data_IF_577879926835
#
_entry.id   IF_577879926835
#
_cell.length_a   1.000
_cell.length_b   1.000
_cell.length_c   1.000
_cell.angle_alpha   90.00
_cell.angle_beta   90.00
_cell.angle_gamma   90.00
#
_symmetry.space_group_name_H-M   'P 1'
#
loop_
_entity.id
_entity.type
_entity.pdbx_description
1 polymer ?
#
# COMPACT_ATOMS: atom_id res chain seq x y z
N UNK A 1 13.05 -7.69 13.97
CA UNK A 1 11.85 -8.81 13.30
C UNK A 1 11.54 -8.98 12.30
N UNK A 2 10.85 -10.43 12.13
CA UNK A 2 10.06 -10.76 10.98
C UNK A 2 8.92 -9.28 10.76
N UNK A 3 8.42 -8.72 11.90
CA UNK A 3 7.15 -8.23 11.65
C UNK A 3 8.14 -6.70 11.13
N UNK A 4 8.91 -5.96 11.44
CA UNK A 4 9.68 -4.99 11.60
C UNK A 4 10.12 -4.76 9.82
N UNK A 5 9.81 -5.64 9.22
CA UNK A 5 10.48 -6.17 7.48
C UNK A 5 9.01 -6.13 6.84
N UNK A 6 8.59 -6.68 7.25
CA UNK A 6 6.81 -6.74 6.93
C UNK A 6 6.74 -5.49 6.32
N UNK A 7 6.57 -4.88 7.87
CA UNK A 7 6.52 -3.49 7.83
C UNK A 7 6.98 -2.54 6.68
N UNK A 8 8.35 -2.45 6.24
CA UNK A 8 9.25 -1.61 5.59
C UNK A 8 8.54 -2.49 4.18
N UNK A 9 8.16 -3.34 3.99
CA UNK A 9 7.85 -3.78 2.74
C UNK A 9 5.91 -3.07 2.45
N UNK A 10 5.75 -3.68 3.17
CA UNK A 10 4.15 -2.46 2.85
C UNK A 10 4.55 -0.76 2.67
N UNK A 11 4.98 -0.19 3.67
CA UNK A 11 5.61 0.69 3.61
C UNK A 11 6.58 1.28 2.14
N UNK A 12 7.47 0.51 1.33
CA UNK A 12 7.99 0.47 -0.45
C UNK A 12 6.41 0.40 -0.92
N UNK A 13 5.71 -1.01 -1.01
CA UNK A 13 4.81 -0.99 -1.90
C UNK A 13 3.85 0.26 -1.78
N UNK A 14 2.84 0.77 -1.17
CA UNK A 14 2.77 2.19 -0.52
C UNK A 14 3.17 3.26 -1.58
N UNK A 15 4.33 3.58 -1.36
CA UNK A 15 5.29 4.55 -1.91
C UNK A 15 5.02 4.21 -3.54
N UNK A 16 5.43 2.87 -3.80
CA UNK A 16 5.49 2.51 -5.25
C UNK A 16 3.91 2.40 -5.88
N UNK A 17 3.16 2.68 -5.18
CA UNK A 17 1.99 3.00 -6.00
C UNK A 17 1.12 4.49 -5.73
N UNK A 18 2.03 5.31 -5.15
CA UNK A 18 2.26 7.24 -4.95
C UNK A 18 2.73 7.15 -6.36
N UNK A 19 3.42 6.96 -6.46
CA UNK A 19 4.67 6.77 -7.80
C UNK A 19 3.97 6.68 -8.79
N UNK A 20 3.30 5.26 -9.22
CA UNK A 20 1.93 4.58 -10.03
C UNK A 20 1.12 5.24 -10.24
N UNK A 21 0.41 5.83 -9.62
CA UNK A 21 -0.40 6.77 -9.98
C UNK A 21 -0.63 8.22 -10.76
N UNK A 22 0.73 8.59 -10.21
CA UNK A 22 1.10 10.13 -11.40
C UNK A 22 1.81 9.50 -12.50
N UNK A 23 2.49 8.32 -12.60
CA UNK A 23 3.62 8.41 -13.54
C UNK A 23 2.64 6.41 -15.02
N UNK A 24 2.31 6.06 -13.90
CA UNK A 24 2.43 4.94 -14.46
C UNK A 24 0.72 4.11 -15.94
N UNK A 25 0.02 5.05 -15.71
CA UNK A 25 -1.04 5.15 -16.61
C UNK A 25 -0.30 5.84 -18.03
N UNK A 26 0.51 6.92 -18.04
CA UNK A 26 1.27 7.18 -19.30
C UNK A 26 2.28 6.31 -19.88
N UNK A 27 3.30 5.48 -18.39
CA UNK A 27 4.07 4.81 -18.72
C UNK A 27 3.35 3.67 -19.74
N UNK A 28 2.47 2.79 -19.57
CA UNK A 28 1.45 1.71 -19.33
C UNK A 28 1.22 2.39 -21.03
N UNK A 29 0.86 3.37 -21.21
CA UNK A 29 0.51 3.98 -22.68
C UNK A 29 1.23 3.99 -23.58
N UNK A 30 2.76 4.30 -23.51
CA UNK A 30 3.90 4.34 -24.18
C UNK A 30 3.92 3.41 -24.80
N UNK A 31 4.07 2.20 -23.55
CA UNK A 31 4.44 0.94 -23.92
C UNK A 31 3.91 0.29 -25.10
N UNK A 32 2.50 0.22 -24.83
CA UNK A 32 1.17 -0.23 -25.52
C UNK A 32 1.25 0.51 -27.14
N UNK A 33 1.52 2.02 -27.19
CA UNK A 33 1.97 2.76 -27.92
C UNK A 33 3.04 2.09 -28.70
N UNK A 34 4.06 1.93 -28.69
CA UNK A 34 5.45 1.40 -28.49
C UNK A 34 5.10 -0.12 -29.48
N UNK A 35 4.15 -1.03 -28.56
CA UNK A 35 4.37 -2.36 -29.38
C UNK A 35 3.16 -2.43 -30.28
N UNK A 36 2.05 -1.34 -30.54
CA UNK A 36 1.23 -1.43 -32.23
C UNK A 36 1.64 -0.89 -33.24
N UNK A 37 3.28 -0.08 -32.88
CA UNK A 37 3.88 0.71 -33.64
C UNK A 37 4.60 -0.52 -34.30
N UNK A 38 5.11 -1.31 -33.43
CA UNK A 38 5.80 -2.41 -33.50
C UNK A 38 5.45 -3.49 -34.46
N UNK A 39 4.13 -4.11 -34.37
CA UNK A 39 2.91 -4.64 -34.94
C UNK A 39 2.60 -3.96 -36.06
N UNK A 40 2.70 -2.78 -36.58
CA UNK A 40 2.10 -2.43 -37.40
C UNK A 40 0.62 -2.38 -37.31
N UNK A 41 0.14 -2.52 -36.28
CA UNK A 41 -1.31 -2.31 -35.64
C UNK A 41 -1.74 -1.18 -35.55
N UNK A 42 -2.81 -0.58 -36.13
CA UNK A 42 -3.55 0.68 -35.52
C UNK A 42 -4.21 0.60 -33.69
N UNK A 43 -3.27 1.57 -33.25
CA UNK A 43 -3.89 1.80 -32.09
C UNK A 43 -4.93 2.67 -31.84
N UNK A 44 -6.24 2.16 -31.61
CA UNK A 44 -7.54 2.92 -31.09
C UNK A 44 -7.70 2.17 -29.35
N UNK A 45 -8.03 3.10 -28.70
CA UNK A 45 -8.48 3.40 -27.85
C UNK A 45 -10.16 2.94 -28.01
N UNK A 46 -10.74 1.74 -27.75
CA UNK A 46 -12.17 1.34 -28.14
C UNK A 46 -12.97 1.87 -26.68
N UNK A 47 -14.01 2.72 -26.56
CA UNK A 47 -15.05 2.51 -25.61
C UNK A 47 -15.58 1.47 -25.39
N UNK A 48 -15.64 0.77 -24.79
CA UNK A 48 -16.57 -0.09 -23.99
C UNK A 48 -16.33 -1.36 -24.08
N UNK A 49 -15.93 -2.03 -23.07
CA UNK A 49 -16.21 -3.35 -22.32
C UNK A 49 -17.52 -2.98 -21.33
N UNK A 50 -18.16 -2.00 -22.16
CA UNK A 50 -20.35 -2.16 -21.12
C UNK A 50 -19.79 -3.47 -20.97
N UNK A 51 -19.63 -4.38 -19.53
CA UNK A 51 -19.90 -5.10 -19.07
C UNK A 51 -21.65 -5.26 -19.00
N UNK A 52 -22.67 -4.97 -20.21
CA UNK A 52 -23.80 -5.23 -20.40
C UNK A 52 -24.78 -6.22 -19.33
N UNK A 53 -24.59 -5.55 -18.07
CA UNK A 53 -26.25 -5.84 -17.33
C UNK A 53 -26.82 -5.42 -18.07
N UNK A 54 -27.47 -6.37 -19.08
CA UNK A 54 -28.64 -6.04 -19.71
C UNK A 54 -29.31 -5.21 -19.29
N UNK A 55 -29.66 -3.98 -19.71
CA UNK A 55 -30.78 -2.84 -19.56
C UNK A 55 -30.24 -1.41 -20.72
N UNK A 56 -31.17 -1.39 -21.60
CA UNK A 56 -31.35 -0.66 -22.55
C UNK A 56 -31.06 1.05 -21.82
N UNK A 57 -30.04 1.73 -22.36
CA UNK A 57 -29.84 3.04 -22.71
C UNK A 57 -29.00 3.50 -23.88
N UNK A 58 -29.27 3.64 -25.27
CA UNK A 58 -29.10 4.21 -26.37
C UNK A 58 -28.25 5.08 -25.97
N UNK A 59 -26.67 5.90 -26.70
CA UNK A 59 -26.78 7.38 -27.15
C UNK A 59 -25.00 7.12 -27.10
N UNK A 60 -24.80 6.74 -28.25
CA UNK A 60 -23.40 6.76 -29.22
C UNK A 60 -23.05 8.62 -29.26
N UNK A 61 -22.30 9.61 -28.30
CA UNK A 61 -21.95 10.62 -28.27
C UNK A 61 -20.50 10.45 -29.08
N UNK A 62 -20.24 10.57 -30.56
CA UNK A 62 -18.57 10.80 -30.67
C UNK A 62 -17.82 11.22 -29.96
N UNK A 63 -17.53 10.47 -28.60
CA UNK A 63 -16.90 11.09 -28.30
C UNK A 63 -14.84 10.92 -28.67
N UNK A 64 -13.93 11.81 -29.03
CA UNK A 64 -12.82 12.05 -29.11
C UNK A 64 -12.18 11.08 -28.87
N UNK A 65 -10.82 9.98 -28.81
CA UNK A 65 -9.97 9.09 -27.95
C UNK A 65 -9.72 9.54 -26.70
N UNK A 66 -9.51 11.12 -27.20
CA UNK A 66 -8.83 11.62 -25.70
C UNK A 66 -9.62 11.69 -25.03
N UNK A 67 -10.47 12.30 -24.70
CA UNK A 67 -11.99 11.70 -24.32
C UNK A 67 -12.05 10.61 -23.35
N UNK A 68 -12.46 9.13 -24.06
CA UNK A 68 -12.63 7.83 -23.96
C UNK A 68 -11.31 7.53 -22.88
N UNK A 69 -9.77 7.78 -23.22
CA UNK A 69 -8.93 7.64 -22.86
C UNK A 69 -8.88 8.27 -21.45
N UNK A 70 -8.88 9.67 -21.38
CA UNK A 70 -8.71 10.17 -20.02
C UNK A 70 -10.03 9.77 -19.25
N UNK A 71 -11.14 9.23 -19.64
CA UNK A 71 -12.36 9.12 -18.73
C UNK A 71 -12.21 7.28 -18.01
N UNK A 72 -11.12 6.86 -18.98
CA UNK A 72 -11.00 5.35 -18.76
C UNK A 72 -9.80 5.73 -17.16
N UNK A 73 -8.58 6.80 -17.34
CA UNK A 73 -7.78 6.97 -16.43
C UNK A 73 -8.32 7.55 -15.54
N UNK A 74 -9.55 8.22 -15.39
CA UNK A 74 -10.13 9.07 -14.16
C UNK A 74 -10.81 7.92 -13.31
N UNK A 75 -12.04 7.27 -14.25
CA UNK A 75 -12.77 6.22 -13.75
C UNK A 75 -12.55 4.96 -13.02
N UNK A 76 -11.50 4.58 -13.42
CA UNK A 76 -10.84 3.28 -13.39
C UNK A 76 -9.67 3.44 -13.01
N UNK A 77 -8.27 3.75 -13.47
CA UNK A 77 -7.35 3.50 -13.53
C UNK A 77 -7.12 4.31 -12.13
N UNK A 78 -7.05 5.49 -12.22
CA UNK A 78 -7.21 6.25 -10.65
C UNK A 78 -7.90 5.53 -9.26
N UNK A 79 -9.13 5.46 -9.82
CA UNK A 79 -9.91 4.39 -8.85
C UNK A 79 -9.74 3.45 -8.17
N UNK A 80 -8.96 2.32 -9.20
CA UNK A 80 -8.48 1.05 -8.70
C UNK A 80 -6.76 1.52 -7.75
N UNK A 81 -6.00 2.22 -8.27
CA UNK A 81 -5.10 2.68 -7.75
C UNK A 81 -5.48 3.42 -6.38
N UNK A 82 -6.59 4.12 -6.12
CA UNK A 82 -6.33 5.10 -4.85
C UNK A 82 -6.87 3.73 -3.75
N UNK A 83 -7.98 2.37 -4.39
CA UNK A 83 -8.64 1.99 -3.46
C UNK A 83 -7.08 0.76 -3.20
N UNK A 84 -6.39 0.19 -3.85
CA UNK A 84 -5.04 -0.38 -3.74
C UNK A 84 -4.59 0.18 -2.66
N UNK A 85 -4.20 1.44 -2.80
CA UNK A 85 -3.26 3.01 -1.73
C UNK A 85 -3.92 2.65 -0.17
N UNK A 86 -5.39 2.62 -0.46
CA UNK A 86 -6.33 2.73 1.11
C UNK A 86 -6.23 1.60 1.91
N UNK A 87 -6.62 0.10 0.96
CA UNK A 87 -6.04 -1.14 1.40
C UNK A 87 -4.48 -1.25 2.14
N UNK A 88 -3.59 -1.16 1.87
CA UNK A 88 -2.05 -0.67 1.92
C UNK A 88 -2.16 -0.09 3.23
N UNK A 89 -2.90 0.59 3.81
CA UNK A 89 -2.48 1.46 4.37
C UNK A 89 -3.55 1.36 5.98
N UNK A 90 -4.36 0.80 5.61
CA UNK A 90 -5.38 -0.08 6.47
C UNK A 90 -4.87 -1.34 6.90
N UNK A 91 -4.33 -1.59 5.74
CA UNK A 91 -3.42 -3.23 6.59
C UNK A 91 -2.08 -3.00 7.20
N UNK A 92 -1.61 -1.60 7.02
CA UNK A 92 -0.96 -1.49 7.97
C UNK A 92 -0.87 -0.98 9.43
N UNK A 93 -2.16 0.07 9.37
CA UNK A 93 -3.04 0.26 10.62
C UNK A 93 -3.62 -0.48 11.53
N UNK A 94 -4.34 -1.88 11.13
CA UNK A 94 -4.95 -2.50 11.50
C UNK A 94 -3.85 -4.20 12.14
N UNK A 95 -2.73 -3.73 11.38
CA UNK A 95 -1.74 -5.11 12.00
C UNK A 95 -0.84 -4.15 13.16
N UNK A 96 -0.58 -2.96 13.13
CA UNK A 96 -0.19 -2.33 14.10
C UNK A 96 -0.63 -2.23 15.11
N UNK A 97 -1.86 -1.74 15.14
CA UNK A 97 -2.86 -1.65 16.19
C UNK A 97 -3.00 -3.16 17.12
N UNK A 98 -3.11 -3.74 16.28
CA UNK A 98 -3.52 -5.50 17.27
C UNK A 98 -2.75 -6.35 17.42
N UNK A 99 -1.01 -5.94 17.07
CA UNK A 99 0.14 -6.00 17.77
C UNK A 99 0.25 -5.26 18.54
N UNK A 100 0.31 -3.94 18.87
CA UNK A 100 0.39 -3.11 20.09
C UNK A 100 -0.08 -3.44 21.31
N UNK A 101 -2.04 -4.02 20.84
CA UNK A 101 -2.61 -4.44 21.46
C UNK A 101 -2.56 -5.79 22.21
N UNK A 102 -2.04 -6.68 21.43
CA UNK A 102 -1.40 -8.13 21.91
C UNK A 102 -0.05 -8.13 22.58
N UNK A 103 0.52 -7.14 22.35
CA UNK A 103 2.13 -7.46 22.73
C UNK A 103 2.80 -6.84 23.57
N UNK A 104 1.78 -4.91 23.28
CA UNK A 104 1.95 -3.79 24.06
C UNK A 104 2.68 -4.08 25.77
N UNK A 105 1.35 -4.66 26.29
CA UNK A 105 0.93 -5.56 27.93
C UNK A 105 2.49 -6.26 28.14
N UNK A 106 2.57 -6.92 27.09
CA UNK A 106 3.52 -8.55 27.71
C UNK A 106 4.95 -7.66 28.11
N UNK A 107 5.61 -7.17 26.74
CA UNK A 107 6.41 -6.22 26.00
C UNK A 107 6.94 -5.25 27.59
N UNK A 108 5.96 -4.43 27.80
CA UNK A 108 6.22 -3.54 29.32
C UNK A 108 6.15 -4.19 30.32
N UNK A 109 5.16 -5.05 30.85
CA UNK A 109 5.52 -5.59 31.89
C UNK A 109 7.09 -6.41 31.97
N UNK A 110 7.57 -7.58 31.03
CA UNK A 110 8.74 -7.97 31.11
C UNK A 110 9.76 -6.93 31.63
N UNK A 111 9.95 -5.77 30.11
CA UNK A 111 10.60 -4.57 30.72
C UNK A 111 10.73 -4.54 32.20
N UNK A 112 9.55 -4.19 32.69
CA UNK A 112 9.64 -3.62 34.04
C UNK A 112 9.98 -4.86 35.33
N UNK A 113 9.79 -6.05 34.83
CA UNK A 113 10.78 -6.67 35.97
C UNK A 113 12.39 -6.99 35.66
N UNK A 114 12.54 -7.00 34.33
CA UNK A 114 13.75 -6.98 33.93
C UNK A 114 14.91 -5.52 34.64
N UNK A 115 13.84 -4.53 34.93
CA UNK A 115 14.52 -3.41 35.41
C UNK A 115 14.63 -3.58 36.92
N UNK A 116 13.65 -4.16 37.61
CA UNK A 116 13.36 -4.33 39.07
C UNK A 116 14.44 -5.10 39.42
N UNK A 117 14.72 -6.63 38.61
CA UNK A 117 15.35 -7.04 38.91
C UNK A 117 16.98 -7.30 39.15
N UNK A 118 17.17 -6.01 37.70
CA UNK A 118 18.24 -5.55 37.54
C UNK A 118 18.57 -3.90 38.87
N UNK A 119 17.76 -3.62 39.49
CA UNK A 119 18.26 -2.61 40.22
C UNK A 119 18.10 -3.55 41.52
N UNK A 120 17.75 -4.71 41.90
CA UNK A 120 18.15 -5.54 43.06
C UNK A 120 19.49 -6.02 43.33
N UNK A 121 20.38 -6.45 42.08
CA UNK A 121 21.13 -7.15 42.20
C UNK A 121 22.14 -5.38 42.24
N UNK A 122 22.36 -4.58 41.79
CA UNK A 122 22.96 -3.23 42.10
C UNK A 122 22.45 -3.01 43.33
N UNK A 123 21.67 -3.37 44.27
CA UNK A 123 21.48 -2.76 46.19
C UNK A 123 22.33 -3.62 46.37
N UNK A 124 22.39 -5.02 46.47
CA UNK A 124 23.07 -5.86 46.48
C UNK A 124 24.46 -5.96 46.58
N UNK A 125 24.99 -5.74 45.21
CA UNK A 125 26.12 -5.47 45.34
C UNK A 125 26.96 -4.31 45.94
N UNK A 126 26.24 -3.38 46.12
CA UNK A 126 26.75 -2.00 46.94
C UNK A 126 26.64 -2.56 48.64
N UNK A 127 25.81 -3.31 48.71
CA UNK A 127 25.45 -3.82 50.24
C UNK A 127 26.88 -4.83 50.41
N UNK A 128 27.52 -5.54 49.27
CA UNK A 128 28.39 -6.41 49.30
C UNK A 128 29.80 -5.56 49.71
N UNK A 129 29.31 -4.33 49.05
CA UNK A 129 31.00 -3.47 48.77
C UNK A 129 31.26 -2.52 50.17
N UNK A 130 30.18 -2.68 50.97
CA UNK A 130 29.86 -1.93 52.05
C UNK A 130 30.42 -2.64 53.42
N UNK A 131 30.72 -4.00 53.05
CA UNK A 131 31.17 -4.99 54.31
C UNK A 131 31.91 -5.73 53.80
N UNK A 132 33.20 -4.71 53.59
CA UNK A 132 34.80 -4.91 53.23
C UNK A 132 35.40 -4.07 53.26
#
# INVERSE_FOLDING_TARGET
>A
MLVDVAIDEVKRLTNFFEEYKETGFTQAMTVAKGIATEMEIDYVFNETCKTHRKNHAENVNESSPESVEESFRIHYFLHIVDQVIGLLKRIMFEQFQAYEDVFGFALIDLLGRVKMVNSSLRKQSRLFHLWK
#
